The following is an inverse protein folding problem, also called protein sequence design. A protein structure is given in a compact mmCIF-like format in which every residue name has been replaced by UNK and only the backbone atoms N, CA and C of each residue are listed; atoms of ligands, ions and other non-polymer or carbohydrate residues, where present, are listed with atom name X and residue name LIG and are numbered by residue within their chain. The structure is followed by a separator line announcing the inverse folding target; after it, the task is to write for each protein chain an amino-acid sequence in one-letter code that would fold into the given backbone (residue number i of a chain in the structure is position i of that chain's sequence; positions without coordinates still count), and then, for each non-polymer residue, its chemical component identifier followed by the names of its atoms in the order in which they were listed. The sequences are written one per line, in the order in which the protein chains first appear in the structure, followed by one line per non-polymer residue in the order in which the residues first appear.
data_IF_260790793216
#
_entry.id   IF_260790793216
#
_cell.length_a   1.000
_cell.length_b   1.000
_cell.length_c   1.000
_cell.angle_alpha   90.00
_cell.angle_beta   90.00
_cell.angle_gamma   90.00
#
_symmetry.space_group_name_H-M   'P 1'
#
loop_
_entity.id
_entity.type
_entity.pdbx_description
1 polymer ?
#
# COMPACT_ATOMS: atom_id res chain seq x y z
N UNK A 1 -38.94 8.33 -4.80
CA UNK A 1 -37.67 7.25 -5.44
C UNK A 1 -36.33 8.24 -4.79
N UNK A 2 -35.19 7.54 -3.59
CA UNK A 2 -34.04 7.89 -3.65
C UNK A 2 -33.30 7.92 -5.05
N UNK A 3 -31.98 8.64 -5.04
CA UNK A 3 -31.23 8.11 -6.17
C UNK A 3 -30.50 6.96 -5.96
N UNK A 4 -30.84 6.44 -6.63
CA UNK A 4 -29.69 4.94 -6.46
C UNK A 4 -28.30 5.88 -7.26
N UNK A 5 -27.33 5.31 -5.91
CA UNK A 5 -25.80 5.21 -6.26
C UNK A 5 -25.58 4.43 -7.04
N UNK A 6 -25.06 4.67 -8.50
CA UNK A 6 -24.43 3.72 -9.32
C UNK A 6 -22.89 3.92 -8.70
N UNK A 7 -23.05 2.19 -8.35
CA UNK A 7 -21.61 1.63 -8.03
C UNK A 7 -20.73 2.20 -9.14
N UNK A 8 -20.85 1.84 -10.18
CA UNK A 8 -19.94 2.18 -11.85
C UNK A 8 -19.17 3.94 -11.78
N UNK A 9 -20.33 4.65 -10.99
CA UNK A 9 -19.65 6.13 -10.56
C UNK A 9 -18.48 6.44 -9.77
N UNK A 10 -18.46 5.59 -8.43
CA UNK A 10 -17.88 5.50 -7.28
C UNK A 10 -16.33 4.29 -7.47
N UNK A 11 -16.66 3.16 -7.78
CA UNK A 11 -15.48 2.15 -8.13
C UNK A 11 -15.82 1.87 -9.64
N UNK A 12 -14.58 2.06 -10.74
CA UNK A 12 -14.08 1.46 -11.81
C UNK A 12 -15.37 0.21 -12.08
N UNK A 13 -15.23 0.55 -13.46
CA UNK A 13 -15.66 -0.92 -14.23
C UNK A 13 -14.49 -2.02 -14.08
N UNK A 14 -13.17 -1.55 -13.13
CA UNK A 14 -12.34 -2.69 -13.02
C UNK A 14 -12.30 -2.91 -12.12
N UNK A 15 -12.39 -3.96 -11.61
CA UNK A 15 -13.05 -4.14 -9.91
C UNK A 15 -11.29 -3.96 -9.17
N UNK A 16 -11.95 -3.10 -8.27
CA UNK A 16 -11.19 -3.05 -6.83
C UNK A 16 -11.03 -4.68 -6.02
N UNK A 17 -9.51 -5.10 -6.82
CA UNK A 17 -9.26 -6.29 -6.56
C UNK A 17 -9.41 -6.86 -5.22
N UNK A 18 -9.30 -5.70 -4.27
CA UNK A 18 -8.89 -6.79 -2.27
C UNK A 18 -9.34 -5.20 -1.46
N UNK A 19 -10.07 -5.84 -0.25
CA UNK A 19 -10.08 -4.90 0.69
C UNK A 19 -9.70 -5.91 2.07
N UNK A 20 -8.25 -5.37 2.98
CA UNK A 20 -7.98 -6.01 3.68
C UNK A 20 -8.32 -5.21 4.92
N UNK A 21 -9.16 -6.05 5.96
CA UNK A 21 -9.97 -5.09 7.17
C UNK A 21 -9.03 -6.19 7.91
N UNK A 22 -8.72 -5.75 9.34
CA UNK A 22 -8.54 -6.41 10.57
C UNK A 22 -7.19 -5.76 11.89
N UNK A 23 -7.53 -6.38 13.33
CA UNK A 23 -6.79 -5.80 13.63
C UNK A 23 -5.40 -6.57 14.26
N UNK A 24 -3.99 -5.67 14.13
CA UNK A 24 -2.94 -5.81 15.20
C UNK A 24 -2.00 -6.81 14.67
N UNK A 25 -2.23 -7.76 13.79
CA UNK A 25 -1.32 -9.00 13.40
C UNK A 25 -1.57 -9.20 11.74
N UNK A 26 -2.08 -8.29 11.59
CA UNK A 26 -2.50 -8.52 10.05
C UNK A 26 -0.88 -7.54 9.01
N UNK A 27 -0.13 -6.67 9.58
CA UNK A 27 0.61 -5.84 8.69
C UNK A 27 1.87 -6.62 7.98
N UNK A 28 2.32 -7.85 8.36
CA UNK A 28 3.11 -8.60 7.56
C UNK A 28 2.70 -9.25 6.93
N UNK A 29 1.48 -9.72 6.92
CA UNK A 29 0.84 -10.32 6.18
C UNK A 29 0.37 -9.72 4.93
N UNK A 30 0.04 -8.52 5.07
CA UNK A 30 -0.52 -7.78 3.89
C UNK A 30 0.92 -7.22 3.21
N UNK A 31 2.09 -7.28 3.91
CA UNK A 31 3.23 -7.30 3.11
C UNK A 31 3.59 -8.15 2.38
N UNK A 32 3.52 -9.47 3.27
CA UNK A 32 3.93 -10.76 2.25
C UNK A 32 2.82 -10.84 0.74
N UNK A 33 1.39 -10.22 0.79
CA UNK A 33 0.65 -10.30 0.17
C UNK A 33 1.17 -9.28 -1.03
N UNK A 34 1.24 -8.28 -0.47
CA UNK A 34 1.68 -7.39 -1.84
C UNK A 34 2.86 -7.53 -2.63
N UNK A 35 3.70 -7.74 -1.64
CA UNK A 35 5.29 -8.16 -1.82
C UNK A 35 5.36 -9.72 -2.57
N UNK A 36 4.59 -10.42 -2.36
CA UNK A 36 5.07 -11.60 -3.18
C UNK A 36 4.81 -11.67 -4.38
N UNK A 37 5.82 -12.04 -5.23
CA UNK A 37 5.63 -12.17 -6.64
C UNK A 37 4.54 -12.97 -7.01
N UNK A 38 3.43 -12.52 -8.20
CA UNK A 38 2.71 -13.64 -8.99
C UNK A 38 1.62 -14.05 -8.03
N UNK A 39 1.38 -13.53 -6.63
CA UNK A 39 0.23 -13.30 -5.54
C UNK A 39 -0.90 -12.51 -5.82
N UNK A 40 -0.81 -11.07 -6.06
CA UNK A 40 -1.83 -9.91 -6.24
C UNK A 40 -1.09 -9.48 -7.35
N UNK A 41 -1.99 -9.11 -8.23
CA UNK A 41 -1.89 -8.56 -9.55
C UNK A 41 -2.48 -6.82 -9.47
N UNK A 42 -2.21 -6.68 -9.41
CA UNK A 42 -2.42 -4.24 -9.56
C UNK A 42 -1.65 -3.51 -10.35
N UNK A 43 -1.71 -2.84 -10.83
CA UNK A 43 -0.65 -1.82 -11.45
C UNK A 43 -0.57 -0.39 -10.55
N UNK A 44 -1.47 -0.05 -9.89
CA UNK A 44 -1.51 1.27 -8.54
C UNK A 44 -2.04 0.75 -7.09
N UNK A 45 -1.52 0.80 -5.80
CA UNK A 45 -1.51 0.63 -4.73
C UNK A 45 -2.17 2.02 -4.13
N UNK A 46 -3.01 2.15 -3.61
CA UNK A 46 -3.35 3.20 -3.06
C UNK A 46 -3.92 2.93 -1.32
N UNK A 47 -3.13 3.55 -0.47
CA UNK A 47 -2.82 2.95 1.02
C UNK A 47 -3.26 4.23 1.68
N UNK A 48 -4.61 4.19 2.82
CA UNK A 48 -4.90 5.24 3.22
C UNK A 48 -4.73 4.87 4.82
N UNK A 49 -3.75 5.14 5.88
CA UNK A 49 -3.52 5.09 7.26
C UNK A 49 -3.25 6.28 7.90
N UNK A 50 -3.76 6.13 9.09
CA UNK A 50 -3.46 6.86 10.07
C UNK A 50 -1.60 7.11 10.66
N UNK A 51 -0.89 6.13 10.31
CA UNK A 51 -0.04 5.66 10.90
C UNK A 51 1.20 5.69 9.56
N UNK A 52 1.33 6.69 8.26
CA UNK A 52 2.13 6.67 7.10
C UNK A 52 3.68 6.59 7.46
N UNK A 53 4.32 6.73 8.70
CA UNK A 53 5.21 6.87 9.27
C UNK A 53 5.96 5.14 9.39
N UNK A 54 5.22 4.34 9.74
CA UNK A 54 5.58 3.15 10.16
C UNK A 54 6.45 2.25 8.88
N UNK A 55 7.66 1.75 8.99
CA UNK A 55 8.43 1.06 8.24
C UNK A 55 7.77 0.47 6.97
N UNK A 56 6.86 -0.12 7.34
CA UNK A 56 6.35 -1.20 6.31
C UNK A 56 5.28 -0.30 5.48
N UNK A 57 5.16 0.52 5.01
CA UNK A 57 4.62 1.56 4.40
C UNK A 57 5.66 2.13 3.82
N UNK A 58 6.74 2.81 4.39
CA UNK A 58 7.79 3.24 3.46
C UNK A 58 8.61 2.27 2.85
N UNK A 59 9.01 1.10 3.17
CA UNK A 59 9.23 0.14 2.31
C UNK A 59 7.89 -0.47 1.10
N UNK A 60 6.80 -0.13 1.35
CA UNK A 60 5.87 -1.00 0.01
C UNK A 60 6.15 0.79 -0.39
N UNK A 61 6.07 1.32 -0.41
CA UNK A 61 6.75 2.92 -1.69
C UNK A 61 7.37 2.49 -2.29
N UNK A 62 8.48 1.44 -1.87
CA UNK A 62 9.65 1.20 -2.97
C UNK A 62 9.42 0.67 -3.90
N UNK A 63 7.85 -0.18 -4.24
CA UNK A 63 7.28 -1.00 -5.46
C UNK A 63 7.22 0.10 -6.37
N UNK A 64 7.19 1.52 -6.38
CA UNK A 64 7.26 1.95 -7.47
C UNK A 64 9.24 2.01 -8.40
N UNK A 65 9.69 1.69 -7.90
CA UNK A 65 11.19 1.66 -8.20
C UNK A 65 11.66 0.03 -8.07
N UNK A 66 11.20 -0.74 -7.22
CA UNK A 66 11.41 -1.87 -6.95
C UNK A 66 10.66 -3.17 -7.56
N UNK A 67 10.82 -3.92 -8.43
CA UNK A 67 10.72 -5.38 -7.90
C UNK A 67 9.53 -5.95 -6.47
N UNK A 68 8.78 -6.16 -6.62
CA UNK A 68 8.04 -6.98 -5.41
C UNK A 68 8.94 -8.14 -4.35
N UNK A 69 9.79 -8.38 -5.30
CA UNK A 69 10.92 -9.45 -4.66
C UNK A 69 12.02 -8.95 -3.94
N UNK A 70 12.42 -7.72 -4.62
CA UNK A 70 13.11 -6.92 -4.30
C UNK A 70 13.36 -6.25 -2.88
N UNK A 71 11.79 -5.86 -3.25
CA UNK A 71 11.50 -5.48 -1.80
C UNK A 71 10.76 -5.70 -0.90
N UNK A 72 10.46 -7.22 -0.96
CA UNK A 72 10.46 -8.04 0.12
C UNK A 72 11.82 -9.11 0.83
N UNK A 73 12.78 -8.53 0.44
CA UNK A 73 14.39 -9.11 0.38
C UNK A 73 15.07 -8.33 1.41
N UNK A 74 14.75 -6.88 0.99
CA UNK A 74 15.26 -5.49 1.68
C UNK A 74 14.40 -5.23 3.09
N UNK A 75 12.62 -5.51 3.09
CA UNK A 75 12.49 -5.34 4.30
C UNK A 75 12.93 -6.08 5.25
N UNK A 76 13.18 -7.56 4.76
CA UNK A 76 13.79 -8.58 5.68
C UNK A 76 15.20 -8.35 6.42
N UNK A 77 15.65 -7.79 5.20
CA UNK A 77 17.13 -7.20 5.93
C UNK A 77 17.36 -6.62 6.59
N UNK A 78 16.11 -5.11 6.52
CA UNK A 78 16.07 -3.87 7.60
C UNK A 78 15.21 -4.65 8.95
N UNK A 79 14.16 -5.71 8.88
CA UNK A 79 13.81 -6.20 9.87
C UNK A 79 14.96 -7.06 11.05
N UNK A 80 16.23 -7.67 10.34
CA UNK A 80 16.80 -7.80 11.22
C UNK A 80 18.23 -7.35 11.65
N UNK A 81 18.35 -5.93 10.71
CA UNK A 81 19.09 -4.83 11.59
C UNK A 81 18.39 -3.67 11.90
N UNK A 82 17.29 -3.51 12.55
CA UNK A 82 16.40 -2.22 12.34
C UNK A 82 17.37 -1.64 13.27
N UNK A 83 18.35 -1.90 14.36
CA UNK A 83 18.62 -1.29 15.27
C UNK A 83 20.08 0.07 14.73
N UNK A 84 20.56 -0.63 13.11
CA UNK A 84 21.96 -0.15 13.11
C UNK A 84 21.45 0.48 11.78
N UNK A 85 20.27 0.51 10.81
CA UNK A 85 20.12 0.96 9.68
C UNK A 85 18.73 1.74 9.33
N UNK A 86 19.21 3.12 8.83
CA UNK A 86 18.13 3.58 8.12
C UNK A 86 17.23 3.18 7.10
N UNK A 87 15.99 3.22 7.11
CA UNK A 87 15.04 3.00 5.90
C UNK A 87 15.34 3.37 4.39
N UNK A 88 15.58 4.80 4.52
CA UNK A 88 16.04 5.65 3.60
C UNK A 88 17.43 5.16 2.81
N UNK A 89 18.32 4.90 3.77
CA UNK A 89 19.62 4.45 3.68
C UNK A 89 19.85 3.30 3.07
N UNK A 90 19.06 2.36 3.15
CA UNK A 90 18.66 0.70 2.39
C UNK A 90 17.93 1.21 1.15
N UNK A 91 16.77 1.68 1.10
CA UNK A 91 16.27 1.48 -0.09
C UNK A 91 17.14 2.73 -1.07
N UNK A 92 17.59 3.98 -1.24
CA UNK A 92 18.26 4.33 -1.74
C UNK A 92 19.74 4.23 -2.05
N UNK A 93 20.30 3.27 -1.52
CA UNK A 93 21.61 2.28 -1.79
C UNK A 93 21.02 1.31 -2.83
N UNK A 94 20.20 0.60 -2.46
CA UNK A 94 19.71 -0.60 -3.24
C UNK A 94 18.96 -0.21 -4.62
N UNK A 95 18.54 1.16 -4.65
CA UNK A 95 17.95 1.68 -5.81
C UNK A 95 19.51 2.22 -6.91
N UNK A 96 20.16 3.00 -5.83
CA UNK A 96 21.89 3.01 -6.46
C UNK A 96 22.31 1.58 -7.16
N UNK A 97 22.66 1.02 -6.31
CA UNK A 97 23.22 -0.39 -6.69
C UNK A 97 22.74 -1.32 -8.11
N UNK A 98 20.93 -1.13 -7.78
CA UNK A 98 20.64 -1.46 -9.44
C UNK A 98 20.41 -0.43 -10.48
N UNK A 99 20.91 0.99 -10.27
CA UNK A 99 20.58 2.06 -11.20
C UNK A 99 21.40 1.83 -12.48
N UNK A 100 22.46 1.32 -12.70
CA UNK A 100 22.80 1.18 -13.93
C UNK A 100 21.85 0.58 -15.38
N UNK A 101 20.68 -0.25 -14.86
CA UNK A 101 19.52 -0.77 -15.94
C UNK A 101 18.60 -0.57 -15.19
N UNK A 102 17.89 -0.04 -14.64
CA UNK A 102 16.39 0.00 -13.43
C UNK A 102 15.57 0.73 -14.44
N UNK A 103 14.56 0.57 -15.19
CA UNK A 103 13.71 1.21 -14.94
C UNK A 103 12.42 1.33 -13.99
N UNK A 104 11.72 2.13 -13.74
CA UNK A 104 10.91 2.43 -12.55
C UNK A 104 9.72 1.61 -13.01
N UNK A 105 9.07 1.09 -12.20
CA UNK A 105 8.13 -0.37 -12.13
C UNK A 105 6.55 0.67 -12.63
N UNK A 106 6.28 0.01 -13.51
CA UNK A 106 4.68 0.59 -13.97
C UNK A 106 3.75 0.71 -12.34
N UNK A 107 3.81 0.21 -11.06
CA UNK A 107 3.20 0.44 -10.27
C UNK A 107 3.65 1.62 -9.84
N UNK A 108 2.27 2.42 -9.80
CA UNK A 108 2.16 3.69 -8.89
C UNK A 108 1.73 3.24 -7.54
N UNK A 109 2.49 3.67 -6.31
CA UNK A 109 2.00 4.04 -5.29
C UNK A 109 1.65 4.88 -4.68
N UNK A 110 0.62 5.60 -3.86
CA UNK A 110 -0.04 6.42 -3.32
C UNK A 110 -0.18 6.28 -1.80
N UNK A 111 0.45 6.48 -1.02
CA UNK A 111 0.29 6.83 0.47
C UNK A 111 -0.36 8.08 1.21
N UNK A 112 -1.18 8.23 1.33
CA UNK A 112 -2.01 9.29 1.94
C UNK A 112 -2.39 9.19 3.26
N UNK A 113 -2.33 10.48 4.43
CA UNK A 113 -2.90 10.17 5.86
C UNK A 113 -3.92 10.54 5.87
N UNK A 114 -5.05 9.59 6.08
CA UNK A 114 -6.36 9.64 6.46
C UNK A 114 -7.36 10.81 5.51
N UNK A 115 -6.88 11.23 4.52
CA UNK A 115 -7.12 12.05 3.37
C UNK A 115 -7.83 11.64 2.38
N UNK A 116 -9.17 10.88 3.01
CA UNK A 116 -9.92 9.79 1.91
C UNK A 116 -10.35 10.59 0.57
N UNK A 117 -9.50 10.74 -0.42
CA UNK A 117 -9.94 11.47 -1.58
C UNK A 117 -9.65 10.60 -2.64
N UNK A 118 -11.28 10.09 -2.83
CA UNK A 118 -11.01 8.73 -3.72
C UNK A 118 -11.01 9.66 -5.48
N UNK A 119 -11.39 10.43 -5.54
CA UNK A 119 -11.25 10.94 -7.00
C UNK A 119 -10.09 10.88 -7.72
N UNK A 120 -8.80 10.63 -6.70
CA UNK A 120 -7.52 10.60 -7.25
C UNK A 120 -7.21 9.17 -7.91
N UNK A 121 -8.04 8.24 -7.96
CA UNK A 121 -7.89 6.75 -8.41
C UNK A 121 -8.43 6.96 -10.02
N UNK A 122 -6.98 5.95 -10.41
CA UNK A 122 -6.65 6.05 -11.67
C UNK A 122 -7.57 4.85 -12.17
N UNK A 123 -9.44 5.35 -13.11
CA UNK A 123 -9.87 4.41 -12.89
C UNK A 123 -9.60 3.32 -14.20
N UNK A 124 -8.27 4.05 -14.84
CA UNK A 124 -7.51 3.04 -16.09
C UNK A 124 -6.55 2.10 -15.67
N UNK A 125 -6.38 1.83 -14.35
CA UNK A 125 -5.68 0.80 -13.66
C UNK A 125 -6.23 -0.12 -13.01
N UNK A 126 -5.52 -1.28 -13.07
CA UNK A 126 -5.85 -2.27 -12.02
C UNK A 126 -5.48 -1.78 -10.41
N UNK A 127 -6.52 -1.27 -9.50
CA UNK A 127 -6.06 -0.33 -8.16
C UNK A 127 -6.56 -1.41 -7.38
N UNK A 128 -5.82 -1.48 -6.38
CA UNK A 128 -5.86 -2.21 -5.17
C UNK A 128 -5.62 -1.05 -3.89
N UNK A 129 -6.75 -1.09 -3.22
CA UNK A 129 -6.80 0.14 -1.99
C UNK A 129 -6.77 -0.76 -0.80
N UNK A 130 -5.88 -0.55 0.34
CA UNK A 130 -5.86 -0.79 1.53
C UNK A 130 -6.00 0.08 2.73
N UNK A 131 -6.79 -0.36 3.16
CA UNK A 131 -7.96 1.01 4.40
C UNK A 131 -7.11 0.12 5.79
N UNK A 132 -5.67 0.89 6.62
CA UNK A 132 -5.16 0.64 7.34
C UNK A 132 -5.90 1.63 8.19
N UNK A 133 -6.27 1.01 9.64
CA UNK A 133 -6.84 1.63 10.92
C UNK A 133 -7.69 2.98 10.23
N UNK A 134 -8.10 3.61 9.63
CA UNK A 134 -8.87 4.41 9.15
C UNK A 134 -10.42 4.48 9.45
N UNK A 135 -10.34 4.16 10.89
CA UNK A 135 -11.58 4.42 11.61
C UNK A 135 -11.87 5.56 11.98
N UNK A 136 -12.58 6.97 11.58
CA UNK A 136 -13.01 8.01 12.17
C UNK A 136 -13.31 7.30 13.65
N UNK A 137 -13.30 8.41 15.04
CA UNK A 137 -13.42 8.64 15.77
C UNK A 137 -15.24 8.03 16.27
N UNK A 138 -15.50 9.24 15.24
CA UNK A 138 -17.24 8.27 15.09
C UNK A 138 -17.51 7.44 15.11
N UNK A 139 -16.72 6.43 14.13
CA UNK A 139 -17.66 4.55 14.24
C UNK A 139 -16.73 4.17 15.39
N UNK A 140 -16.01 4.53 16.34
CA UNK A 140 -15.66 4.04 17.44
C UNK A 140 -16.51 4.09 18.54
N UNK A 141 -17.70 4.62 18.58
CA UNK A 141 -19.05 5.20 19.37
C UNK A 141 -20.04 3.92 19.44
N UNK A 142 -19.64 3.41 18.13
CA UNK A 142 -20.81 2.00 17.74
C UNK A 142 -20.26 0.63 18.34
N UNK A 143 -18.73 0.56 19.03
CA UNK A 143 -18.27 -0.66 19.88
C UNK A 143 -18.29 -0.51 20.87
N UNK A 144 -18.74 0.32 21.92
CA UNK A 144 -18.91 -0.09 22.86
C UNK A 144 -20.47 -0.42 23.82
N UNK A 145 -21.24 -0.80 22.49
CA UNK A 145 -22.51 -1.29 23.29
C UNK A 145 -22.45 -2.76 23.61
#
# INVERSE_FOLDING_TARGET
MGKKFKHSEIFPTNPMLMCICGSSRKTHLTFNMLTTPNLLDFDSLYIYTTTPEQSYYQFLKALEYLPKKDVQDIFQYYEEHEEEVEIKDIIENFIKAKNSSFNPTDIKDFLTKNDLDLSKIDSNRKNLILFDDCVEQTNQAVQQE
#
